data_IF_657030237864
#
_entry.id   IF_657030237864
#
_cell.length_a   1.000
_cell.length_b   1.000
_cell.length_c   1.000
_cell.angle_alpha   90.00
_cell.angle_beta   90.00
_cell.angle_gamma   90.00
#
_symmetry.space_group_name_H-M   'P 1'
#
loop_
_entity.id
_entity.type
_entity.pdbx_description
1 polymer ?
#
# COMPACT_ATOMS: atom_id res chain seq x y z
N UNK A 1 -33.55 -21.00 9.95
CA UNK A 1 -32.83 -19.83 10.35
C UNK A 1 -32.75 -18.93 9.68
N UNK A 2 -33.15 -18.16 10.83
CA UNK A 2 -33.89 -16.28 10.37
C UNK A 2 -32.33 -15.92 10.37
N UNK A 3 -31.98 -14.94 9.59
CA UNK A 3 -30.47 -14.54 9.14
C UNK A 3 -30.75 -13.62 10.53
N UNK A 4 -29.62 -13.26 11.32
CA UNK A 4 -29.40 -12.73 12.76
C UNK A 4 -29.27 -11.16 11.99
N UNK A 5 -29.72 -10.67 12.38
CA UNK A 5 -29.60 -8.64 11.89
C UNK A 5 -28.37 -8.60 12.17
N UNK A 6 -27.69 -7.91 10.94
CA UNK A 6 -26.48 -7.48 10.44
C UNK A 6 -26.55 -6.23 11.84
N UNK A 7 -24.99 -6.25 12.43
CA UNK A 7 -24.85 -4.92 13.10
C UNK A 7 -24.16 -3.86 12.15
N UNK A 8 -24.65 -2.41 12.80
CA UNK A 8 -24.20 -1.29 11.89
C UNK A 8 -22.42 -1.79 12.04
N UNK A 9 -21.61 -2.22 12.45
CA UNK A 9 -20.14 -2.22 12.02
C UNK A 9 -19.88 -3.61 10.97
N UNK A 10 -20.79 -4.20 10.84
CA UNK A 10 -20.91 -5.12 9.60
C UNK A 10 -21.27 -4.36 8.20
N UNK A 11 -22.45 -3.69 8.91
CA UNK A 11 -22.68 -2.61 7.66
C UNK A 11 -21.95 -1.91 7.38
N UNK A 12 -20.86 -1.05 7.86
CA UNK A 12 -20.00 -0.30 7.80
C UNK A 12 -19.00 -0.47 6.75
N UNK A 13 -18.59 -2.01 7.59
CA UNK A 13 -17.39 -2.86 6.84
C UNK A 13 -17.56 -3.28 5.14
N UNK A 14 -18.87 -3.58 5.47
CA UNK A 14 -19.37 -4.00 3.23
C UNK A 14 -19.26 -2.59 2.83
N UNK A 15 -20.03 -1.23 3.48
CA UNK A 15 -19.93 -0.23 2.97
C UNK A 15 -18.85 0.59 2.40
N UNK A 16 -17.54 -0.60 2.92
CA UNK A 16 -16.30 0.23 2.26
C UNK A 16 -15.81 -0.98 1.53
N UNK A 17 -15.64 -2.06 1.55
CA UNK A 17 -15.71 -2.80 1.04
C UNK A 17 -16.02 -2.54 -0.41
N UNK A 18 -17.43 -2.15 -0.30
CA UNK A 18 -18.06 -1.85 -1.73
C UNK A 18 -16.82 -0.36 -2.37
N UNK A 19 -17.13 0.44 -1.43
CA UNK A 19 -16.24 1.89 -2.11
C UNK A 19 -14.62 1.06 -2.62
N UNK A 20 -14.01 0.33 -1.87
CA UNK A 20 -12.77 -0.13 -2.69
C UNK A 20 -13.04 -1.26 -3.71
N UNK A 21 -14.05 -2.23 -3.86
CA UNK A 21 -14.36 -2.83 -4.95
C UNK A 21 -14.75 -1.93 -5.88
N UNK A 22 -15.77 -0.91 -6.03
CA UNK A 22 -15.71 0.08 -7.11
C UNK A 22 -14.57 1.23 -7.80
N UNK A 23 -13.65 1.70 -6.60
CA UNK A 23 -12.61 1.67 -6.73
C UNK A 23 -11.13 1.53 -7.60
N UNK A 24 -11.07 0.32 -7.35
CA UNK A 24 -10.24 -1.02 -7.64
C UNK A 24 -11.01 -1.26 -9.24
N UNK A 25 -11.80 -0.95 -9.51
CA UNK A 25 -12.73 -1.47 -10.65
C UNK A 25 -12.40 -0.15 -11.77
N UNK A 26 -12.79 0.89 -11.52
CA UNK A 26 -13.12 2.05 -12.43
C UNK A 26 -11.68 3.33 -11.83
N UNK A 27 -10.72 2.46 -11.31
CA UNK A 27 -10.02 3.84 -10.61
C UNK A 27 -10.11 5.18 -10.47
N UNK A 28 -11.63 4.73 -9.67
CA UNK A 28 -12.15 6.45 -9.84
C UNK A 28 -12.84 6.30 -8.23
N UNK A 29 -12.40 7.23 -7.27
CA UNK A 29 -13.23 7.32 -5.75
C UNK A 29 -14.04 7.53 -5.73
N UNK A 30 -15.61 7.34 -5.58
CA UNK A 30 -16.50 8.12 -5.39
C UNK A 30 -16.73 8.69 -3.62
N UNK A 31 -15.65 10.16 -4.05
CA UNK A 31 -16.15 11.07 -2.90
C UNK A 31 -17.28 11.33 -2.55
N UNK A 32 -18.39 10.82 -2.75
CA UNK A 32 -19.57 11.19 -1.77
C UNK A 32 -20.08 10.14 -0.60
N UNK A 33 -19.71 8.87 -1.28
CA UNK A 33 -20.01 7.53 -0.73
C UNK A 33 -18.90 7.47 0.60
N UNK A 34 -17.40 7.69 0.36
CA UNK A 34 -16.82 8.08 1.08
C UNK A 34 -17.34 8.98 2.36
N UNK A 35 -17.52 10.87 2.04
CA UNK A 35 -18.02 11.48 2.73
C UNK A 35 -19.38 10.93 3.57
N UNK A 36 -20.10 10.17 2.92
CA UNK A 36 -21.16 9.20 3.64
C UNK A 36 -21.03 8.33 4.59
N UNK A 37 -19.78 7.76 4.47
CA UNK A 37 -20.08 6.58 5.13
C UNK A 37 -18.97 7.28 6.56
N UNK A 38 -18.34 8.30 6.05
CA UNK A 38 -17.36 8.86 7.13
C UNK A 38 -18.34 9.55 8.25
N UNK A 39 -19.22 10.07 7.55
CA UNK A 39 -20.58 10.94 8.63
C UNK A 39 -20.95 9.64 9.17
N UNK A 40 -21.19 8.75 9.06
CA UNK A 40 -21.96 7.30 9.54
C UNK A 40 -20.93 6.85 10.75
N UNK A 41 -19.54 6.86 10.91
CA UNK A 41 -18.79 6.49 11.84
C UNK A 41 -18.51 7.90 12.77
N UNK A 42 -18.35 8.63 11.94
CA UNK A 42 -18.49 9.78 13.04
C UNK A 42 -19.97 9.75 14.35
N UNK A 43 -20.57 10.26 13.89
CA UNK A 43 -21.76 9.74 14.29
C UNK A 43 -22.17 8.64 15.30
N UNK A 44 -21.71 7.10 15.36
CA UNK A 44 -21.20 6.01 15.88
C UNK A 44 -20.61 6.55 17.04
N UNK A 45 -19.36 6.72 16.71
CA UNK A 45 -18.14 7.85 17.46
C UNK A 45 -18.82 8.36 18.88
N UNK A 46 -19.52 9.24 18.45
CA UNK A 46 -20.25 10.43 18.96
C UNK A 46 -21.11 9.54 19.95
N UNK A 47 -22.06 8.58 19.28
CA UNK A 47 -23.12 8.02 20.51
C UNK A 47 -22.81 6.76 21.38
N UNK A 48 -21.42 6.40 21.00
CA UNK A 48 -21.23 5.27 21.40
C UNK A 48 -20.91 5.32 22.95
N UNK A 49 -21.34 4.21 24.07
CA UNK A 49 -21.17 3.48 25.39
C UNK A 49 -20.68 2.40 25.30
N UNK A 50 -19.93 1.50 24.22
CA UNK A 50 -20.43 0.59 24.24
C UNK A 50 -19.10 -0.40 24.07
N UNK A 51 -18.62 -1.54 24.08
CA UNK A 51 -17.07 -2.19 23.93
C UNK A 51 -15.94 -1.28 23.43
N UNK A 52 -14.81 -1.41 23.80
CA UNK A 52 -13.66 -0.79 23.12
C UNK A 52 -13.55 -1.34 21.92
N UNK A 53 -13.18 -2.74 21.67
CA UNK A 53 -12.72 -2.93 20.32
C UNK A 53 -13.46 -3.05 19.34
N UNK A 54 -15.07 -2.44 19.27
CA UNK A 54 -16.14 -1.24 18.38
C UNK A 54 -15.47 -0.41 17.63
N UNK A 55 -15.39 0.45 19.11
CA UNK A 55 -14.52 1.72 18.80
C UNK A 55 -13.19 1.63 17.99
N UNK A 56 -12.31 0.45 18.51
CA UNK A 56 -11.54 0.64 17.91
C UNK A 56 -11.09 0.63 16.28
N UNK A 57 -12.43 -0.42 15.85
CA UNK A 57 -12.73 -0.91 14.83
C UNK A 57 -13.42 0.36 13.73
N UNK A 58 -14.20 1.31 14.71
CA UNK A 58 -14.37 2.72 13.98
C UNK A 58 -13.57 3.67 13.69
N UNK A 59 -12.36 3.69 14.54
CA UNK A 59 -11.50 4.58 14.15
C UNK A 59 -10.42 4.17 13.30
N UNK A 60 -10.62 2.72 13.09
CA UNK A 60 -9.30 1.72 11.63
C UNK A 60 -10.10 2.60 10.60
N UNK A 61 -11.14 1.73 10.74
CA UNK A 61 -12.10 2.44 9.30
C UNK A 61 -12.14 3.86 9.12
N UNK A 62 -12.00 4.72 9.81
CA UNK A 62 -11.88 6.23 9.49
C UNK A 62 -10.75 6.20 8.98
N UNK A 63 -9.23 5.94 9.10
CA UNK A 63 -8.24 6.32 8.72
C UNK A 63 -8.05 5.26 7.15
N UNK A 64 -8.40 4.23 7.37
CA UNK A 64 -8.93 3.90 5.46
C UNK A 64 -9.37 4.63 4.82
N UNK A 65 -10.44 5.30 5.04
CA UNK A 65 -10.91 6.44 4.82
C UNK A 65 -10.36 7.52 4.16
N UNK A 66 -9.58 7.86 5.31
CA UNK A 66 -9.26 9.32 5.09
C UNK A 66 -7.76 8.91 4.01
N UNK A 67 -7.64 7.48 4.24
CA UNK A 67 -5.89 7.30 3.52
C UNK A 67 -6.52 7.07 1.88
N UNK A 68 -7.63 6.45 2.06
CA UNK A 68 -7.86 6.42 0.12
C UNK A 68 -8.20 7.58 -0.39
N UNK A 69 -8.37 8.78 0.29
CA UNK A 69 -8.41 10.15 0.04
C UNK A 69 -7.63 11.44 -0.03
N UNK A 70 -6.13 10.34 0.29
CA UNK A 70 -5.36 11.30 0.53
C UNK A 70 -5.20 11.93 2.11
N UNK A 71 -6.06 11.95 2.48
CA UNK A 71 -6.41 13.08 4.12
C UNK A 71 -5.13 12.98 4.58
N UNK A 72 -5.01 14.34 5.55
CA UNK A 72 -4.30 14.19 6.70
C UNK A 72 -5.14 13.86 7.52
N UNK A 73 -4.99 12.80 8.74
CA UNK A 73 -5.32 12.45 10.24
C UNK A 73 -4.87 11.11 10.30
N UNK A 74 -4.78 10.00 9.43
CA UNK A 74 -4.67 8.97 9.46
C UNK A 74 -4.15 7.98 10.52
N UNK A 75 -3.11 9.01 10.39
CA UNK A 75 -2.19 8.54 12.12
C UNK A 75 -2.46 8.77 12.97
N UNK A 76 -3.77 9.80 13.58
CA UNK A 76 -4.24 10.22 14.64
C UNK A 76 -5.33 8.94 14.67
N UNK A 77 -6.22 8.70 14.10
CA UNK A 77 -7.00 7.52 13.77
C UNK A 77 -6.80 6.25 14.21
N UNK A 78 -5.56 6.04 13.55
CA UNK A 78 -5.13 4.72 13.38
C UNK A 78 -4.03 4.72 15.43
N UNK A 79 -3.96 5.99 15.67
CA UNK A 79 -3.57 5.91 17.00
C UNK A 79 -5.17 5.74 17.79
N UNK A 80 -5.90 6.67 17.63
CA UNK A 80 -6.84 5.93 18.31
C UNK A 80 -7.78 4.81 18.63
N UNK A 81 -7.62 4.13 17.27
CA UNK A 81 -7.92 2.45 17.56
C UNK A 81 -6.76 1.63 18.21
N UNK A 82 -5.66 2.23 17.76
CA UNK A 82 -4.65 0.94 19.21
C UNK A 82 -5.21 1.92 20.61
N UNK A 83 -5.27 2.92 21.25
CA UNK A 83 -5.60 3.08 22.50
C UNK A 83 -6.59 2.82 23.11
N UNK A 84 -7.43 2.63 21.90
CA UNK A 84 -8.77 1.33 22.11
C UNK A 84 -8.56 0.05 21.88
N UNK A 85 -7.57 -0.15 21.73
CA UNK A 85 -7.09 -1.87 22.17
C UNK A 85 -6.74 -2.55 20.50
N UNK A 86 -7.15 -2.06 19.23
CA UNK A 86 -6.64 -3.26 18.11
C UNK A 86 -5.11 -3.02 18.45
N UNK A 87 -4.76 -4.60 17.98
CA UNK A 87 -3.33 -4.77 17.95
C UNK A 87 -2.28 -4.05 17.59
N UNK A 88 -1.38 -3.78 18.04
CA UNK A 88 -0.36 -2.86 17.13
C UNK A 88 0.11 -2.84 16.21
N UNK A 89 0.29 -4.56 15.89
CA UNK A 89 1.14 -5.40 14.60
C UNK A 89 -0.18 -4.91 13.71
N UNK A 90 -1.85 -5.20 13.24
CA UNK A 90 -2.40 -4.96 12.60
C UNK A 90 -2.76 -3.00 12.60
N UNK A 91 -2.22 -2.14 13.61
CA UNK A 91 -2.17 -0.91 13.02
C UNK A 91 -0.56 -0.83 12.67
N UNK A 92 0.05 -1.26 12.69
CA UNK A 92 1.75 -0.95 11.55
C UNK A 92 1.68 -1.22 10.36
N UNK A 93 0.42 -2.61 9.99
CA UNK A 93 0.64 -2.95 9.14
C UNK A 93 -0.44 -1.92 7.60
N UNK A 94 -1.39 -1.76 8.67
CA UNK A 94 -2.32 -0.87 8.20
C UNK A 94 -2.03 0.57 7.43
N UNK A 95 -0.88 0.95 8.68
CA UNK A 95 -0.43 2.29 8.43
C UNK A 95 0.61 1.97 7.27
N UNK A 96 1.42 1.27 7.28
CA UNK A 96 2.44 0.72 5.82
C UNK A 96 1.76 0.72 4.93
N UNK A 97 0.07 -0.14 4.97
CA UNK A 97 -0.52 -0.10 3.54
C UNK A 97 -0.67 1.48 3.11
N UNK A 98 -1.46 2.00 3.64
CA UNK A 98 -1.91 3.26 3.57
C UNK A 98 -1.21 4.58 3.28
N UNK A 99 0.35 4.27 3.29
CA UNK A 99 1.03 4.82 3.46
C UNK A 99 1.85 4.77 1.55
N UNK A 100 1.54 2.89 1.10
CA UNK A 100 1.82 2.67 0.17
C UNK A 100 1.20 2.98 -0.77
N UNK A 101 -0.08 2.73 -0.56
CA UNK A 101 -1.20 3.49 -1.73
C UNK A 101 -0.96 5.21 -1.70
N UNK A 102 -0.56 5.63 -0.74
CA UNK A 102 -0.58 7.55 -0.67
C UNK A 102 0.97 7.31 -1.58
N UNK A 103 1.70 6.57 -2.15
CA UNK A 103 3.31 6.73 -2.35
C UNK A 103 4.24 7.19 -1.68
N UNK A 104 4.14 6.87 -0.55
CA UNK A 104 4.67 7.27 1.17
C UNK A 104 6.13 6.19 1.44
N UNK A 105 6.59 5.73 0.30
CA UNK A 105 7.35 4.59 0.27
C UNK A 105 8.49 4.54 1.58
N UNK A 106 9.09 5.51 1.69
CA UNK A 106 10.08 5.52 2.70
C UNK A 106 9.45 5.81 4.24
N UNK A 107 8.59 6.10 4.47
CA UNK A 107 7.68 6.26 5.25
C UNK A 107 7.63 4.81 5.80
N UNK A 108 6.36 3.98 4.66
CA UNK A 108 6.17 2.58 4.68
C UNK A 108 7.45 1.58 5.54
N UNK A 109 8.60 1.98 4.91
CA UNK A 109 9.55 1.38 5.05
C UNK A 109 10.15 1.48 6.63
N UNK A 110 9.98 2.72 7.18
CA UNK A 110 10.12 2.72 8.45
C UNK A 110 9.37 2.20 9.44
N UNK A 111 8.02 1.82 8.72
CA UNK A 111 6.95 1.18 10.14
C UNK A 111 7.15 -0.28 9.75
N UNK A 112 7.83 -0.82 8.61
CA UNK A 112 8.08 -1.98 8.86
C UNK A 112 9.70 -2.80 9.00
N UNK A 113 10.44 -2.11 9.07
CA UNK A 113 11.78 -2.17 9.74
C UNK A 113 11.43 -2.20 11.32
N UNK A 114 10.48 -1.32 11.88
CA UNK A 114 10.55 -1.95 12.93
C UNK A 114 9.44 -2.82 13.67
N UNK A 115 9.14 -4.07 12.62
CA UNK A 115 8.33 -5.05 12.91
C UNK A 115 9.12 -6.09 12.71
N UNK A 116 9.32 -6.77 14.19
CA UNK A 116 9.84 -8.40 14.48
C UNK A 116 9.06 -9.51 13.45
N UNK A 117 10.28 -10.17 13.36
CA UNK A 117 8.95 -10.87 12.08
C UNK A 117 8.77 -12.60 13.17
N UNK A 118 9.31 -12.58 14.01
CA UNK A 118 9.76 -14.25 14.26
C UNK A 118 7.93 -14.43 15.27
N UNK A 119 7.18 -13.58 15.09
CA UNK A 119 5.87 -14.13 16.21
C UNK A 119 4.87 -13.63 15.52
N UNK A 120 4.90 -13.32 13.79
CA UNK A 120 3.52 -12.61 13.48
C UNK A 120 3.06 -14.06 12.69
N UNK A 121 1.43 -13.54 12.82
CA UNK A 121 0.74 -14.82 12.48
C UNK A 121 0.60 -14.37 10.82
N UNK A 122 0.47 -15.95 10.25
CA UNK A 122 0.66 -16.17 8.90
C UNK A 122 0.15 -14.89 8.11
N UNK A 123 -1.25 -14.29 7.90
CA UNK A 123 -1.82 -13.51 7.13
C UNK A 123 -0.81 -11.85 7.38
N UNK A 124 -0.38 -11.72 8.72
CA UNK A 124 0.79 -10.92 8.82
C UNK A 124 1.76 -10.70 8.38
N UNK A 125 2.37 -12.08 8.13
CA UNK A 125 3.70 -12.03 7.16
C UNK A 125 3.78 -12.18 5.58
N UNK A 126 2.36 -13.16 5.39
CA UNK A 126 2.45 -12.33 3.85
C UNK A 126 1.87 -10.59 3.43
N UNK A 127 1.05 -10.21 4.35
CA UNK A 127 1.14 -8.41 4.18
C UNK A 127 2.39 -7.99 4.64
N UNK A 128 3.31 -8.28 5.30
CA UNK A 128 4.45 -7.71 5.62
C UNK A 128 5.21 -8.00 4.71
N UNK A 129 5.30 -8.91 4.44
CA UNK A 129 5.97 -9.27 2.98
C UNK A 129 5.54 -8.95 1.52
N UNK A 130 4.43 -8.34 1.46
CA UNK A 130 4.49 -7.91 -0.11
C UNK A 130 4.57 -6.22 0.37
N UNK A 131 4.62 -5.34 1.46
CA UNK A 131 5.02 -4.37 1.60
C UNK A 131 6.74 -3.88 1.33
N UNK A 132 7.10 -5.27 2.23
CA UNK A 132 8.77 -5.10 2.07
C UNK A 132 9.09 -5.09 0.59
N UNK A 133 8.36 -6.15 -0.35
CA UNK A 133 8.63 -5.82 -1.89
C UNK A 133 8.40 -4.56 -2.75
N UNK A 134 7.09 -3.85 -2.02
CA UNK A 134 6.94 -2.73 -2.38
C UNK A 134 7.43 -1.37 -1.71
N UNK A 135 8.10 -1.83 -0.79
CA UNK A 135 9.68 -0.40 -0.13
C UNK A 135 10.65 -1.01 -1.04
N UNK A 136 10.86 -1.56 -1.64
CA UNK A 136 12.17 -2.14 -2.40
C UNK A 136 13.69 -2.70 -0.96
N UNK A 137 12.93 -3.75 -0.14
CA UNK A 137 13.93 -4.33 0.87
C UNK A 137 13.84 -5.67 0.29
N UNK A 138 14.16 -6.05 -0.48
CA UNK A 138 14.71 -7.10 -1.29
C UNK A 138 15.49 -8.07 -0.41
N UNK A 139 16.65 -7.45 0.01
CA UNK A 139 17.68 -8.11 0.75
C UNK A 139 16.80 -9.02 2.16
N UNK A 140 15.69 -8.14 2.44
CA UNK A 140 14.84 -8.21 3.64
C UNK A 140 14.03 -9.57 3.31
N UNK A 141 13.35 -9.92 1.96
CA UNK A 141 12.67 -10.59 1.78
C UNK A 141 13.77 -12.04 1.41
N UNK A 142 15.58 -12.43 0.80
CA UNK A 142 16.20 -12.97 1.00
C UNK A 142 16.38 -13.86 2.32
N UNK A 143 17.07 -13.10 3.05
CA UNK A 143 17.08 -13.34 4.30
C UNK A 143 16.20 -14.24 5.40
N UNK A 144 14.34 -14.04 4.89
CA UNK A 144 13.52 -14.72 5.57
C UNK A 144 12.71 -15.79 4.65
N UNK A 145 13.16 -15.95 3.49
CA UNK A 145 12.95 -16.88 2.71
C UNK A 145 13.72 -18.08 2.66
N UNK A 146 12.81 -19.28 3.31
CA UNK A 146 13.46 -21.02 2.96
C UNK A 146 13.49 -21.31 1.28
N UNK A 147 13.61 -20.09 0.05
CA UNK A 147 13.48 -20.62 -0.94
C UNK A 147 12.04 -21.14 -1.99
N UNK A 148 11.01 -20.37 -1.68
CA UNK A 148 9.81 -20.88 -2.39
C UNK A 148 10.07 -20.11 -3.64
N UNK A 149 9.09 -20.59 -4.40
CA UNK A 149 8.79 -20.86 -6.11
C UNK A 149 7.87 -19.08 -6.40
N UNK A 150 7.65 -18.65 -5.09
CA UNK A 150 6.84 -17.53 -5.16
C UNK A 150 7.47 -16.49 -4.91
N UNK A 151 8.58 -16.00 -4.33
CA UNK A 151 9.63 -14.94 -4.33
C UNK A 151 10.76 -14.74 -5.21
N UNK A 152 10.55 -15.58 -6.67
CA UNK A 152 12.16 -15.90 -7.60
C UNK A 152 12.01 -14.61 -8.11
N UNK A 153 11.12 -13.67 -8.39
CA UNK A 153 11.47 -12.39 -9.13
C UNK A 153 11.76 -11.20 -7.66
N UNK A 154 11.95 -11.50 -6.32
CA UNK A 154 12.37 -10.53 -5.48
C UNK A 154 13.88 -11.31 -5.56
N UNK A 155 14.21 -12.61 -5.30
CA UNK A 155 15.41 -12.97 -5.53
C UNK A 155 16.49 -12.61 -6.49
N UNK A 156 15.81 -12.59 -8.08
CA UNK A 156 16.44 -11.70 -8.96
C UNK A 156 16.59 -10.24 -8.92
N UNK A 157 15.91 -9.40 -8.55
CA UNK A 157 15.82 -8.46 -8.32
C UNK A 157 17.13 -8.02 -7.46
N UNK A 158 16.85 -8.74 -5.80
CA UNK A 158 18.16 -8.70 -4.90
C UNK A 158 19.53 -8.70 -5.67
N UNK A 159 19.25 -10.04 -6.15
CA UNK A 159 21.17 -10.06 -6.85
C UNK A 159 21.48 -9.37 -7.95
N UNK A 160 20.33 -8.74 -9.21
CA UNK A 160 20.47 -7.72 -9.94
C UNK A 160 21.11 -7.01 -9.03
N UNK A 161 20.49 -5.75 -8.02
CA UNK A 161 21.09 -4.69 -7.63
C UNK A 161 22.66 -5.02 -6.62
N UNK A 162 22.45 -6.11 -6.10
CA UNK A 162 23.47 -6.58 -5.62
C UNK A 162 24.84 -6.43 -6.43
N UNK A 163 24.60 -6.80 -7.80
CA UNK A 163 25.73 -6.68 -8.95
C UNK A 163 25.78 -4.81 -9.48
N UNK A 164 24.83 -4.10 -9.21
CA UNK A 164 24.56 -2.46 -9.34
C UNK A 164 24.98 -1.78 -8.23
N UNK A 165 25.77 -2.36 -7.16
CA UNK A 165 25.60 -1.63 -6.02
C UNK A 165 24.99 -0.70 -5.58
N UNK A 166 23.12 -1.21 -5.51
CA UNK A 166 22.22 -0.30 -5.05
C UNK A 166 21.83 -1.02 -4.17
N UNK A 167 21.80 -0.93 -2.82
CA UNK A 167 21.20 -1.14 -1.41
C UNK A 167 20.05 -1.31 -1.69
N UNK A 168 19.32 -1.50 -0.54
CA UNK A 168 17.39 -1.72 -0.18
C UNK A 168 17.23 -0.07 -0.13
N UNK A 169 17.77 1.17 0.89
CA UNK A 169 17.86 1.76 1.09
C UNK A 169 17.91 2.78 -0.21
N UNK A 170 18.98 2.62 -1.07
CA UNK A 170 18.86 3.35 -2.13
C UNK A 170 17.36 3.14 -2.95
N UNK A 171 17.51 1.94 -3.16
CA UNK A 171 16.51 1.49 -4.01
C UNK A 171 15.00 2.09 -3.51
N UNK A 172 14.90 2.23 -1.94
CA UNK A 172 13.44 2.86 -1.59
C UNK A 172 13.51 4.39 -1.51
N UNK A 173 14.83 4.97 -1.86
CA UNK A 173 14.61 6.39 -1.89
C UNK A 173 13.87 6.73 -3.71
N UNK A 174 14.44 5.35 -3.99
CA UNK A 174 14.27 5.59 -6.07
C UNK A 174 12.59 5.35 -6.13
N UNK A 175 12.26 5.05 -5.51
CA UNK A 175 10.65 4.18 -5.23
C UNK A 175 9.97 5.62 -4.89
N UNK A 176 10.76 5.98 -4.01
CA UNK A 176 9.75 7.16 -3.16
C UNK A 176 9.92 8.47 -3.98
N UNK A 177 10.87 9.03 -4.61
CA UNK A 177 11.28 10.19 -5.80
C UNK A 177 9.27 9.68 -6.68
N UNK A 178 10.00 8.22 -7.65
CA UNK A 178 9.06 8.13 -8.38
C UNK A 178 7.45 8.02 -7.87
N UNK A 179 7.18 7.55 -7.06
CA UNK A 179 5.52 7.98 -5.92
C UNK A 179 5.52 9.30 -6.01
N UNK A 180 6.34 10.65 -5.39
CA UNK A 180 6.26 11.44 -5.04
C UNK A 180 5.48 12.48 -6.38
N UNK A 181 6.52 11.82 -7.57
CA UNK A 181 5.88 12.56 -9.00
C UNK A 181 4.48 11.83 -9.42
N UNK A 182 4.58 10.90 -8.98
CA UNK A 182 2.92 9.92 -9.39
C UNK A 182 1.81 11.15 -8.74
N UNK A 183 2.30 11.05 -7.42
CA UNK A 183 1.32 11.61 -6.23
C UNK A 183 0.96 13.10 -6.58
N UNK A 184 2.11 13.70 -7.52
CA UNK A 184 1.89 15.42 -7.87
C UNK A 184 0.89 15.46 -8.86
N UNK A 185 1.33 14.48 -9.75
CA UNK A 185 0.89 14.32 -11.08
C UNK A 185 -0.66 13.95 -11.58
N UNK A 186 -1.23 12.51 -10.64
CA UNK A 186 -2.06 11.78 -10.84
C UNK A 186 -3.26 12.20 -9.68
N UNK A 187 -4.42 11.30 -9.95
CA UNK A 187 -5.26 11.20 -9.37
C UNK A 187 -5.43 9.95 -8.38
N UNK A 188 -5.29 9.83 -6.79
CA UNK A 188 -4.64 8.65 -6.16
C UNK A 188 -6.07 8.37 -5.70
N UNK A 189 -5.95 6.86 -5.08
CA UNK A 189 -4.57 6.16 -4.33
C UNK A 189 -3.62 5.66 -5.49
N UNK A 190 -2.47 5.06 -5.69
CA UNK A 190 -1.76 4.32 -6.14
C UNK A 190 -1.75 3.11 -5.85
N UNK A 191 -2.96 1.84 -7.03
CA UNK A 191 -3.80 1.24 -6.61
C UNK A 191 -2.97 -0.34 -7.11
N UNK A 192 -1.79 0.53 -7.92
CA UNK A 192 -1.10 -1.47 -8.32
C UNK A 192 0.02 -1.02 -8.76
N UNK A 193 1.10 -2.04 -7.78
CA UNK A 193 2.40 -1.80 -8.31
C UNK A 193 2.46 -3.26 -9.02
N UNK A 194 3.90 -3.36 -9.94
CA UNK A 194 4.25 -4.86 -10.76
C UNK A 194 5.79 -4.54 -10.20
N UNK A 195 6.54 -5.68 -9.68
CA UNK A 195 7.80 -6.02 -9.61
C UNK A 195 7.81 -7.12 -11.09
N UNK A 196 9.11 -6.62 -12.15
CA UNK A 196 8.86 -7.71 -13.21
C UNK A 196 11.03 -7.58 -12.73
N UNK A 197 11.45 -8.94 -12.49
CA UNK A 197 13.12 -9.38 -12.73
C UNK A 197 13.53 -10.45 -13.33
N UNK A 198 14.30 -10.24 -14.04
CA UNK A 198 14.66 -11.46 -14.66
C UNK A 198 16.64 -11.55 -14.80
N UNK A 199 17.47 -12.32 -14.52
CA UNK A 199 18.94 -12.32 -14.72
C UNK A 199 19.12 -11.94 -16.18
N UNK A 200 19.78 -11.10 -16.54
CA UNK A 200 20.22 -10.74 -18.16
C UNK A 200 19.19 -9.98 -18.57
N UNK A 201 17.70 -9.37 -17.94
CA UNK A 201 16.96 -8.75 -18.53
C UNK A 201 16.72 -7.37 -17.92
N UNK A 202 17.40 -7.19 -16.25
CA UNK A 202 17.01 -6.55 -15.32
C UNK A 202 15.64 -5.98 -14.78
N UNK A 203 15.41 -5.45 -14.08
CA UNK A 203 14.49 -5.11 -12.90
C UNK A 203 13.48 -3.84 -13.50
N UNK A 204 12.31 -4.11 -13.78
CA UNK A 204 11.13 -3.14 -13.88
C UNK A 204 10.19 -2.75 -13.11
N UNK A 205 10.04 -1.88 -12.08
CA UNK A 205 9.19 -1.81 -11.46
C UNK A 205 8.39 -1.25 -11.87
N UNK A 206 6.64 -1.20 -12.06
CA UNK A 206 6.02 -0.83 -12.44
C UNK A 206 4.99 -0.28 -11.64
N UNK A 207 4.03 0.83 -11.93
CA UNK A 207 3.06 1.73 -11.47
C UNK A 207 1.83 1.97 -12.26
N UNK A 208 0.87 1.24 -11.97
CA UNK A 208 -0.66 1.44 -12.75
C UNK A 208 -1.01 3.04 -12.23
N UNK A 209 -1.42 3.06 -13.57
CA UNK A 209 -2.24 4.60 -13.19
C UNK A 209 -3.23 5.25 -14.55
N UNK A 210 -4.22 5.27 -14.27
CA UNK A 210 -5.46 5.26 -15.07
C UNK A 210 -5.20 6.77 -15.83
N UNK A 211 -4.82 6.80 -17.32
CA UNK A 211 -4.56 8.14 -17.60
C UNK A 211 -4.46 7.93 -19.55
N UNK A 212 -4.80 8.84 -20.01
CA UNK A 212 -4.35 8.94 -21.65
C UNK A 212 -2.99 8.54 -21.58
N UNK A 213 -2.91 7.80 -23.12
CA UNK A 213 -1.19 7.34 -23.30
C UNK A 213 -0.65 8.64 -23.24
N UNK A 214 -0.71 9.91 -23.70
CA UNK A 214 -0.13 11.15 -23.84
C UNK A 214 0.33 11.47 -22.21
N UNK A 215 -0.38 11.63 -21.74
CA UNK A 215 -0.02 11.83 -20.01
C UNK A 215 0.54 10.60 -19.22
N UNK A 216 0.95 9.59 -19.97
CA UNK A 216 1.65 8.40 -19.36
C UNK A 216 2.67 8.79 -19.60
N UNK A 217 3.16 9.35 -21.40
CA UNK A 217 4.39 9.83 -21.36
C UNK A 217 5.14 10.84 -21.20
N UNK A 218 4.34 11.91 -20.70
CA UNK A 218 4.90 13.36 -19.72
C UNK A 218 4.75 12.74 -18.64
N UNK A 219 4.60 11.88 -17.82
CA UNK A 219 3.80 11.41 -17.05
C UNK A 219 5.50 10.68 -16.79
N UNK A 220 5.68 9.92 -17.47
CA UNK A 220 6.77 8.75 -17.40
C UNK A 220 8.73 9.23 -17.60
N UNK A 221 8.10 10.65 -18.39
CA UNK A 221 9.35 12.02 -18.38
C UNK A 221 10.04 12.40 -17.40
N UNK A 222 8.79 13.07 -16.99
CA UNK A 222 9.08 13.56 -15.25
C UNK A 222 9.40 12.69 -13.98
N UNK A 223 9.16 11.12 -14.23
CA UNK A 223 9.69 10.37 -13.61
C UNK A 223 11.13 10.08 -13.71
N UNK A 224 11.68 9.91 -14.68
CA UNK A 224 12.29 10.20 -14.95
C UNK A 224 13.60 11.44 -15.03
N UNK A 225 13.15 12.38 -14.99
CA UNK A 225 13.80 13.68 -14.71
C UNK A 225 13.85 13.45 -13.59
N UNK A 226 13.38 13.51 -12.62
CA UNK A 226 13.15 13.76 -10.52
C UNK A 226 14.50 12.55 -10.65
N UNK A 227 14.35 11.12 -11.24
CA UNK A 227 15.08 10.31 -10.99
C UNK A 227 16.62 10.59 -11.62
N UNK A 228 17.11 11.24 -12.26
CA UNK A 228 18.33 11.90 -12.55
C UNK A 228 18.79 13.05 -11.92
N UNK A 229 17.71 13.87 -11.51
CA UNK A 229 18.51 14.68 -10.60
C UNK A 229 18.72 14.63 -9.38
N UNK A 230 17.77 13.57 -8.23
CA UNK A 230 17.89 13.35 -7.61
C UNK A 230 19.20 12.42 -6.73
N UNK A 231 18.98 11.27 -7.80
CA UNK A 231 19.66 10.45 -7.75
C UNK A 231 21.27 9.70 -8.42
N UNK A 232 21.90 9.71 -8.16
CA UNK A 232 24.08 9.82 -8.36
C UNK A 232 23.57 8.36 -8.79
N UNK A 233 24.14 8.01 -10.02
CA UNK A 233 24.59 6.68 -10.25
C UNK A 233 23.87 6.49 -11.67
N UNK A 234 24.17 5.79 -12.42
CA UNK A 234 23.18 5.46 -13.58
C UNK A 234 22.24 5.44 -13.46
N UNK A 235 21.33 5.65 -14.16
CA UNK A 235 20.07 5.21 -14.33
C UNK A 235 20.36 3.97 -15.39
N UNK A 236 20.73 2.59 -14.65
CA UNK A 236 21.11 1.67 -15.27
C UNK A 236 20.13 1.34 -16.34
N UNK A 237 20.76 0.80 -17.06
CA UNK A 237 19.87 -0.24 -18.06
C UNK A 237 19.10 -1.38 -17.39
N UNK A 238 19.27 -2.14 -16.31
CA UNK A 238 19.32 -3.08 -15.96
C UNK A 238 18.01 -2.67 -14.62
N UNK A 239 17.55 -1.11 -14.14
CA UNK A 239 16.86 -0.83 -13.66
C UNK A 239 15.81 0.29 -13.77
N UNK A 240 14.75 0.01 -14.20
CA UNK A 240 13.62 1.10 -14.28
C UNK A 240 12.50 1.00 -13.80
N UNK A 241 11.96 2.38 -13.26
CA UNK A 241 10.58 2.54 -12.42
C UNK A 241 9.90 3.61 -13.50
N UNK A 242 8.33 2.98 -13.82
CA UNK A 242 7.67 3.36 -14.85
C UNK A 242 6.25 3.70 -14.51
N UNK A 243 5.63 4.55 -15.26
CA UNK A 243 4.13 4.42 -14.89
C UNK A 243 3.53 3.69 -16.48
N UNK A 244 2.53 2.55 -15.92
CA UNK A 244 1.68 2.43 -16.75
C UNK A 244 0.35 2.25 -17.17
N UNK A 245 -0.10 1.96 -18.44
CA UNK A 245 -1.68 2.09 -18.20
C UNK A 245 -1.94 1.27 -17.26
N UNK A 246 -3.45 1.58 -16.39
CA UNK A 246 -3.63 0.69 -15.39
C UNK A 246 -5.15 0.37 -16.36
N UNK A 247 -5.65 -1.19 -15.89
CA UNK A 247 -6.43 -1.83 -16.78
C UNK A 247 -7.15 -2.79 -15.46
N UNK A 248 -8.58 -2.89 -15.19
CA UNK A 248 -9.44 -3.81 -14.38
C UNK A 248 -9.07 -5.03 -14.49
N UNK A 249 -8.68 -5.22 -15.81
CA UNK A 249 -8.49 -6.91 -16.24
C UNK A 249 -6.73 -7.28 -15.41
N UNK A 250 -6.03 -6.63 -15.26
CA UNK A 250 -4.57 -7.10 -15.06
C UNK A 250 -4.83 -6.88 -13.13
N UNK A 251 -4.77 -7.98 -12.97
CA UNK A 251 -4.34 -8.27 -11.43
C UNK A 251 -3.06 -7.63 -11.20
N UNK A 252 -3.28 -6.29 -10.51
CA UNK A 252 -2.27 -5.69 -9.75
C UNK A 252 -2.27 -6.17 -8.54
N UNK A 253 -1.29 -6.64 -7.53
CA UNK A 253 -1.20 -7.25 -6.36
C UNK A 253 -2.31 -6.68 -5.45
N UNK A 254 -3.14 -7.05 -5.24
CA UNK A 254 -4.03 -6.53 -3.62
C UNK A 254 -3.31 -6.99 -2.81
N UNK A 255 -2.28 -7.88 -2.49
CA UNK A 255 -1.98 -8.61 -1.68
C UNK A 255 -1.63 -7.87 0.01
N UNK A 256 -1.55 -6.84 -0.35
CA UNK A 256 -0.88 -5.69 0.66
C UNK A 256 -1.87 -5.43 1.88
N UNK A 257 -3.19 -5.89 1.59
CA UNK A 257 -4.26 -5.15 2.43
C UNK A 257 -4.24 -6.09 3.74
N UNK A 258 -4.05 -5.24 4.90
CA UNK A 258 -4.70 -6.43 5.96
C UNK A 258 -5.91 -6.55 6.54
N UNK A 259 -6.51 -7.48 6.05
CA UNK A 259 -8.06 -7.14 6.83
C UNK A 259 -8.39 -7.77 8.09
N UNK A 260 -8.62 -6.78 9.35
CA UNK A 260 -8.82 -7.09 10.77
C UNK A 260 -10.24 -8.13 10.64
N UNK A 261 -9.78 -9.82 11.06
CA UNK A 261 -11.05 -10.66 11.12
C UNK A 261 -11.44 -9.53 12.76
N UNK A 262 -12.41 -9.60 12.84
CA UNK A 262 -13.48 -9.46 14.09
C UNK A 262 -13.66 -10.60 14.43
N UNK A 263 -13.12 -11.27 15.32
CA UNK A 263 -13.65 -12.78 15.64
C UNK A 263 -14.62 -12.26 17.11
#
# INVERSE_FOLDING_TARGET
MDPQPKTVLHELLEARGKIEADLLASYSLDEFAVERLKRKIMKELECWGGPRPYKAALHHELAYLLGLQGRKGVDAELDRAQASGMDPIAIAISRSHIALMNGRISFSRSIVEGLSREELPEAARLALRAHLGQTGMLEAIMKDSEGGDDIKREIAAARILKRLNIDDVELTKRLDTACRVIRENANHPILGQKLFAMEGEGILYRYAVKASIDELIELNDKVLDALIEEHDGPLDQELSICVVPWSAEENFNREGAYHVSLN
#
